data_IF_712338996116
#
_entry.id   IF_712338996116
#
_cell.length_a   1.000
_cell.length_b   1.000
_cell.length_c   1.000
_cell.angle_alpha   90.00
_cell.angle_beta   90.00
_cell.angle_gamma   90.00
#
_symmetry.space_group_name_H-M   'P 1'
#
loop_
_entity.id
_entity.type
_entity.pdbx_description
1 polymer ?
#
# COMPACT_ATOMS: atom_id res chain seq x y z
N UNK A 1 18.45 10.26 -6.12
CA UNK A 1 18.07 9.10 -7.04
C UNK A 1 16.49 8.56 -6.54
N UNK A 2 16.13 7.97 -6.14
CA UNK A 2 14.26 7.17 -5.91
C UNK A 2 13.57 8.46 -5.70
N UNK A 3 14.20 9.14 -4.63
CA UNK A 3 13.02 9.60 -3.74
C UNK A 3 12.94 10.94 -4.80
N UNK A 4 14.18 11.51 -5.77
CA UNK A 4 14.00 12.53 -6.85
C UNK A 4 13.06 12.08 -7.99
N UNK A 5 12.78 11.06 -8.46
CA UNK A 5 12.41 10.33 -9.50
C UNK A 5 10.66 10.30 -9.08
N UNK A 6 10.05 10.95 -7.93
CA UNK A 6 8.69 11.08 -7.94
C UNK A 6 8.66 12.50 -8.15
N UNK A 7 9.52 13.05 -8.20
CA UNK A 7 9.03 15.13 -8.31
C UNK A 7 8.59 15.45 -9.77
N UNK A 8 9.27 14.58 -10.63
CA UNK A 8 9.02 14.79 -12.32
C UNK A 8 7.52 14.30 -12.19
N UNK A 9 6.86 12.83 -12.10
CA UNK A 9 5.75 12.52 -11.80
C UNK A 9 4.75 13.31 -11.65
N UNK A 10 5.03 13.31 -10.03
CA UNK A 10 3.40 14.43 -9.35
C UNK A 10 3.33 16.04 -10.18
N UNK A 11 4.61 16.71 -10.70
CA UNK A 11 4.48 17.94 -11.83
C UNK A 11 3.55 17.94 -13.08
N UNK A 12 3.74 16.18 -13.56
CA UNK A 12 3.36 15.50 -14.66
C UNK A 12 1.71 16.11 -14.42
N UNK A 13 1.11 15.45 -13.51
CA UNK A 13 0.23 14.74 -13.16
C UNK A 13 -0.65 16.13 -12.92
N UNK A 14 0.50 17.57 -11.96
CA UNK A 14 -0.53 18.56 -12.04
C UNK A 14 -0.73 19.72 -13.65
N UNK A 15 0.14 19.18 -14.62
CA UNK A 15 -0.35 19.71 -15.82
C UNK A 15 -1.64 18.89 -16.91
N UNK A 16 -1.91 18.08 -16.48
CA UNK A 16 -2.69 17.48 -17.14
C UNK A 16 -4.13 18.01 -16.70
N UNK A 17 -4.97 18.23 -18.06
CA UNK A 17 -6.48 18.94 -18.22
C UNK A 17 -7.17 17.56 -17.03
N UNK A 18 -8.45 17.92 -16.75
CA UNK A 18 -9.52 17.39 -16.13
C UNK A 18 -9.99 16.00 -16.96
N UNK A 19 -9.73 15.56 -18.25
CA UNK A 19 -9.99 14.70 -18.86
C UNK A 19 -9.07 13.57 -18.73
N UNK A 20 -7.63 14.29 -19.16
CA UNK A 20 -6.56 13.16 -18.93
C UNK A 20 -6.40 12.50 -17.55
N UNK A 21 -6.86 13.70 -16.41
CA UNK A 21 -7.09 13.25 -14.67
C UNK A 21 -8.09 12.09 -14.82
N UNK A 22 -9.26 12.05 -15.01
CA UNK A 22 -9.88 11.40 -15.16
C UNK A 22 -9.75 10.01 -14.54
N UNK A 23 -10.38 9.03 -13.81
CA UNK A 23 -10.12 7.74 -13.55
C UNK A 23 -10.96 7.04 -14.29
N UNK A 24 -10.64 6.15 -15.27
CA UNK A 24 -10.99 5.84 -16.58
C UNK A 24 -10.36 4.71 -16.05
N UNK A 25 -10.70 3.35 -16.89
CA UNK A 25 -10.09 1.78 -16.76
C UNK A 25 -8.27 2.13 -17.85
N UNK A 26 -8.47 2.91 -18.55
CA UNK A 26 -7.15 2.91 -19.78
C UNK A 26 -6.29 3.78 -19.23
N UNK A 27 -6.72 5.03 -18.85
CA UNK A 27 -5.90 6.05 -18.28
C UNK A 27 -5.32 5.88 -16.93
N UNK A 28 -4.24 6.46 -17.08
CA UNK A 28 -3.17 6.88 -15.66
C UNK A 28 -3.87 8.07 -15.08
N UNK A 29 -5.04 8.34 -14.61
CA UNK A 29 -5.83 9.58 -14.20
C UNK A 29 -4.88 9.59 -12.46
N UNK A 30 -5.62 10.90 -11.97
CA UNK A 30 -4.46 10.95 -10.59
C UNK A 30 -5.04 9.86 -9.57
N UNK A 31 -6.32 9.49 -9.57
CA UNK A 31 -6.29 8.21 -8.51
C UNK A 31 -5.21 6.95 -8.92
N UNK A 32 -5.03 6.34 -9.71
CA UNK A 32 -4.44 5.85 -10.17
C UNK A 32 -2.60 6.20 -10.00
N UNK A 33 -2.47 7.09 -9.91
CA UNK A 33 -0.64 8.21 -9.63
C UNK A 33 -1.13 8.40 -8.63
N UNK A 34 -2.12 8.99 -7.38
CA UNK A 34 -1.81 8.81 -5.50
C UNK A 34 -1.55 7.71 -5.32
N UNK A 35 -2.13 6.22 -5.91
CA UNK A 35 -2.23 4.94 -5.22
C UNK A 35 -0.98 4.11 -5.70
N UNK A 36 -0.20 4.89 -6.77
CA UNK A 36 1.14 4.37 -7.22
C UNK A 36 2.25 4.71 -6.27
N UNK A 37 2.16 6.36 -5.78
CA UNK A 37 2.95 7.08 -5.56
C UNK A 37 2.92 6.43 -3.78
N UNK A 38 1.58 6.56 -3.19
CA UNK A 38 1.73 5.90 -2.07
C UNK A 38 2.46 4.94 -1.56
N UNK A 39 2.15 3.40 -2.77
CA UNK A 39 3.06 2.12 -2.40
C UNK A 39 4.35 2.98 -2.08
N UNK A 40 4.79 3.78 -3.41
CA UNK A 40 6.69 4.44 -3.57
C UNK A 40 6.94 5.04 -2.73
N UNK A 41 6.35 5.63 -1.56
CA UNK A 41 6.32 6.62 -0.78
C UNK A 41 6.71 5.58 0.32
N UNK A 42 5.57 4.75 0.94
CA UNK A 42 5.91 3.48 1.93
C UNK A 42 6.54 3.01 1.60
N UNK A 43 7.35 2.64 -0.02
CA UNK A 43 8.56 1.24 0.28
C UNK A 43 9.80 2.13 0.35
N UNK A 44 9.88 3.54 -0.26
CA UNK A 44 11.31 4.43 0.29
C UNK A 44 10.95 4.65 1.98
N UNK A 45 10.31 4.52 2.89
CA UNK A 45 9.94 4.71 4.28
C UNK A 45 9.69 5.84 4.38
N UNK A 46 9.35 6.98 3.39
CA UNK A 46 8.93 8.36 3.56
C UNK A 46 7.20 8.39 4.25
N UNK A 47 6.80 8.12 5.70
CA UNK A 47 6.35 7.64 5.81
C UNK A 47 5.25 8.61 6.13
N UNK A 48 5.67 10.06 6.51
CA UNK A 48 5.50 11.27 6.44
C UNK A 48 4.18 11.42 4.98
N UNK A 49 4.87 11.46 3.86
CA UNK A 49 4.24 11.90 2.77
C UNK A 49 3.21 10.82 2.36
N UNK A 50 3.37 9.21 2.59
CA UNK A 50 2.49 8.28 2.12
C UNK A 50 1.64 8.48 3.16
N UNK A 51 0.85 9.06 4.31
CA UNK A 51 -0.21 9.68 5.21
C UNK A 51 -0.41 10.90 4.65
N UNK A 52 0.00 11.68 3.79
CA UNK A 52 -0.67 12.87 3.50
C UNK A 52 -1.19 12.01 2.38
N UNK A 53 -0.70 11.07 1.30
CA UNK A 53 -1.38 11.05 -0.07
C UNK A 53 -3.18 11.01 -0.18
N UNK A 54 -3.20 11.67 -1.03
CA UNK A 54 -4.65 11.38 -1.52
C UNK A 54 -5.50 9.94 -1.61
N UNK A 55 -4.49 9.21 -1.75
CA UNK A 55 -5.15 7.90 -2.45
C UNK A 55 -6.53 7.59 -2.44
N UNK A 56 -6.44 7.70 -0.99
CA UNK A 56 -7.40 7.17 0.06
C UNK A 56 -9.01 7.90 -0.01
N UNK A 57 -8.75 9.22 -0.74
CA UNK A 57 -10.03 9.98 -0.72
C UNK A 57 -10.15 9.67 -2.22
N UNK A 58 -9.73 9.70 -3.00
CA UNK A 58 -9.62 9.49 -4.80
C UNK A 58 -10.14 8.26 -4.92
N UNK A 59 -10.26 7.09 -3.75
CA UNK A 59 -10.69 5.94 -4.32
C UNK A 59 -12.11 5.64 -3.64
N UNK A 60 -13.21 5.32 -4.31
CA UNK A 60 -13.63 4.89 -4.17
C UNK A 60 -14.55 3.97 -3.32
N UNK A 61 -14.58 3.76 -1.52
CA UNK A 61 -15.27 2.98 -1.10
C UNK A 61 -15.92 1.63 -1.28
N UNK A 62 -15.95 1.35 -2.76
CA UNK A 62 -16.85 0.04 -3.24
C UNK A 62 -15.36 -0.32 -3.86
N UNK A 63 -14.20 -0.03 -4.31
CA UNK A 63 -12.92 -0.36 -4.68
C UNK A 63 -11.79 -1.26 -3.81
N UNK A 64 -12.69 -2.53 -3.53
CA UNK A 64 -12.04 -3.38 -2.40
C UNK A 64 -10.77 -3.54 -2.65
N UNK A 65 -10.09 -4.10 -3.90
CA UNK A 65 -9.12 -4.08 -4.06
C UNK A 65 -7.87 -2.88 -4.06
N UNK A 66 -8.38 -1.91 -4.69
CA UNK A 66 -7.50 -0.70 -3.69
C UNK A 66 -7.52 -0.62 -2.61
N UNK A 67 -8.53 -0.51 -2.11
CA UNK A 67 -8.90 -0.19 -0.29
C UNK A 67 -8.10 -1.06 0.91
N UNK A 68 -7.67 -2.64 -0.24
CA UNK A 68 -6.80 -3.40 0.70
C UNK A 68 -5.43 -3.19 0.50
N UNK A 69 -5.41 -2.40 -0.76
CA UNK A 69 -3.58 -2.30 -0.90
C UNK A 69 -3.33 -1.30 -0.40
N UNK A 70 -4.10 0.17 -0.04
CA UNK A 70 -3.86 1.49 0.52
C UNK A 70 -3.77 0.99 2.26
N UNK A 71 -4.68 -0.58 2.93
CA UNK A 71 -4.73 -0.84 4.08
C UNK A 71 -2.84 -1.11 4.52
N UNK A 72 -2.64 -2.41 3.44
CA UNK A 72 -1.38 -2.78 3.79
C UNK A 72 -0.42 -1.83 3.63
N UNK A 73 -0.42 -0.93 2.50
CA UNK A 73 0.63 0.71 2.42
C UNK A 73 0.42 1.32 4.25
N UNK A 74 -0.30 1.56 4.48
CA UNK A 74 -0.54 1.99 6.04
C UNK A 74 0.11 1.08 6.86
N UNK A 75 -0.21 -0.20 6.70
CA UNK A 75 0.36 -1.09 7.89
C UNK A 75 1.53 -0.92 7.73
N UNK A 76 2.40 -1.32 6.36
CA UNK A 76 3.90 -0.92 6.05
C UNK A 76 4.69 0.47 6.67
N UNK A 77 3.77 1.56 6.76
CA UNK A 77 4.11 2.66 7.49
C UNK A 77 4.51 2.84 8.76
N UNK A 78 3.26 1.87 9.51
CA UNK A 78 3.19 1.92 11.03
C UNK A 78 4.52 1.01 11.34
N UNK A 79 4.78 -0.32 10.29
CA UNK A 79 6.16 -0.58 10.45
C UNK A 79 7.50 -0.41 10.89
N UNK A 80 7.62 0.80 9.31
CA UNK A 80 8.73 1.96 9.18
C UNK A 80 8.83 2.66 10.64
N UNK A 81 7.63 2.80 10.59
CA UNK A 81 7.77 3.91 12.32
C UNK A 81 8.47 2.84 13.67
N UNK A 82 8.34 1.76 13.51
CA UNK A 82 9.10 0.77 14.62
C UNK A 82 7.90 0.03 15.45
N UNK A 83 6.93 -0.01 14.59
CA UNK A 83 5.69 -0.71 15.31
C UNK A 83 5.45 -2.15 14.47
N UNK A 84 6.03 -2.93 14.54
CA UNK A 84 6.01 -4.40 13.41
C UNK A 84 4.87 -4.83 13.79
N UNK A 85 4.84 -5.48 15.00
CA UNK A 85 3.68 -6.46 15.44
C UNK A 85 2.05 -5.97 15.11
N UNK A 86 2.11 -4.15 15.07
CA UNK A 86 0.95 -3.41 14.85
C UNK A 86 0.64 -3.87 13.61
N UNK A 87 1.50 -3.32 12.56
CA UNK A 87 1.66 -3.33 10.83
C UNK A 87 1.31 -5.37 10.63
N UNK A 88 1.71 -6.07 11.70
CA UNK A 88 1.78 -7.44 11.07
C UNK A 88 0.11 -7.60 11.03
N UNK A 89 -0.62 -7.24 12.54
CA UNK A 89 -1.86 -7.03 12.60
C UNK A 89 -2.42 -6.26 11.48
N UNK A 90 -2.42 -5.87 11.26
CA UNK A 90 -3.26 -4.13 9.99
C UNK A 90 -2.86 -5.30 8.71
N UNK A 91 -2.30 -5.48 8.16
CA UNK A 91 -1.64 -6.69 7.30
C UNK A 91 -2.55 -7.53 6.97
N UNK A 92 -2.49 -8.30 7.82
CA UNK A 92 -2.73 -9.90 7.60
C UNK A 92 -4.52 -9.97 6.72
N UNK A 93 -3.99 -10.62 5.31
CA UNK A 93 -5.34 -10.46 4.14
C UNK A 93 -6.54 -11.38 4.83
N UNK A 94 -5.88 -12.64 5.81
CA UNK A 94 -6.96 -13.47 6.80
C UNK A 94 -7.86 -12.49 7.42
N UNK A 95 -7.98 -11.17 7.61
CA UNK A 95 -8.96 -9.89 7.98
C UNK A 95 -10.26 -10.01 7.34
N UNK A 96 -11.38 -9.98 8.36
CA UNK A 96 -13.07 -10.45 7.48
C UNK A 96 -12.99 -9.61 6.12
N UNK A 97 -12.47 -8.88 5.21
CA UNK A 97 -13.02 -7.71 5.07
C UNK A 97 -12.39 -8.15 3.36
N UNK A 98 -11.54 -9.14 3.09
CA UNK A 98 -11.18 -9.10 1.30
C UNK A 98 -11.28 -10.57 0.92
N UNK A 99 -11.99 -10.18 -0.45
CA UNK A 99 -12.67 -11.50 -1.01
C UNK A 99 -11.28 -12.44 -1.67
N UNK A 100 -11.38 -13.60 -1.74
CA UNK A 100 -10.86 -14.49 -2.08
C UNK A 100 -9.87 -14.11 -3.63
N UNK A 101 -10.85 -13.62 -4.38
CA UNK A 101 -9.82 -12.97 -5.46
C UNK A 101 -8.95 -12.10 -5.27
N UNK A 102 -9.26 -11.38 -4.24
CA UNK A 102 -7.93 -10.28 -4.01
C UNK A 102 -6.73 -10.81 -3.09
N UNK A 103 -7.33 -12.15 -2.56
CA UNK A 103 -6.20 -12.79 -0.92
C UNK A 103 -5.02 -13.03 -2.01
N UNK A 104 -4.93 -13.25 -3.50
CA UNK A 104 -3.93 -13.62 -4.29
C UNK A 104 -3.42 -12.27 -5.16
N UNK A 105 -2.30 -11.81 -5.70
CA UNK A 105 -1.84 -11.00 -6.69
C UNK A 105 -1.04 -9.96 -5.61
N UNK A 106 -1.82 -8.34 -5.96
CA UNK A 106 -1.04 -7.61 -5.60
C UNK A 106 -0.95 -7.37 -3.89
N UNK A 107 -1.97 -7.60 -3.39
CA UNK A 107 -2.33 -7.12 -1.95
C UNK A 107 -1.50 -8.28 -1.22
N UNK A 108 -1.65 -9.44 -1.56
CA UNK A 108 -0.64 -10.71 -1.02
C UNK A 108 0.96 -9.79 -1.48
N UNK A 109 0.99 -9.30 -2.26
CA UNK A 109 2.94 -9.10 -2.72
C UNK A 109 3.08 -8.13 -1.70
N UNK A 110 2.52 -7.39 -1.09
CA UNK A 110 2.89 -6.33 -0.48
C UNK A 110 2.63 -7.08 0.93
N UNK A 111 1.86 -7.73 1.32
CA UNK A 111 1.76 -8.23 2.54
C UNK A 111 3.05 -9.21 2.75
N UNK A 112 3.46 -9.77 1.90
CA UNK A 112 4.26 -10.72 2.24
C UNK A 112 5.72 -9.89 1.89
N UNK A 113 5.71 -8.40 1.49
CA UNK A 113 6.80 -7.45 1.28
C UNK A 113 7.29 -6.92 2.70
N UNK A 114 6.12 -6.91 3.25
CA UNK A 114 6.10 -6.46 4.56
C UNK A 114 6.15 -7.35 5.93
N UNK A 115 5.97 -8.73 5.65
CA UNK A 115 6.94 -9.81 6.13
C UNK A 115 8.42 -10.41 6.02
N UNK A 116 8.71 -9.76 4.86
CA UNK A 116 9.89 -10.35 4.43
C UNK A 116 10.93 -8.87 4.99
N UNK A 117 10.15 -7.77 5.17
CA UNK A 117 11.07 -6.64 5.46
C UNK A 117 11.11 -6.68 7.42
N UNK A 118 10.48 -7.68 8.32
CA UNK A 118 10.39 -7.72 9.41
C UNK A 118 11.89 -8.49 10.56
N UNK A 119 12.44 -7.59 10.93
CA UNK A 119 13.48 -8.14 11.54
C UNK A 119 13.47 -9.12 12.72
N UNK A 120 14.75 -10.53 12.54
CA UNK A 120 14.19 -11.44 12.88
C UNK A 120 13.61 -11.63 14.65
N UNK A 121 14.27 -10.59 15.31
CA UNK A 121 13.57 -10.56 16.80
C UNK A 121 12.12 -10.16 16.46
N UNK A 122 11.27 -10.09 15.88
CA UNK A 122 10.19 -9.98 16.05
C UNK A 122 9.34 -11.50 15.34
N UNK A 123 10.21 -12.53 14.36
CA UNK A 123 9.76 -13.32 13.85
C UNK A 123 9.04 -14.11 15.07
N UNK A 124 9.07 -13.79 16.71
CA UNK A 124 8.40 -14.82 17.44
C UNK A 124 6.97 -14.50 17.94
N UNK A 125 6.90 -13.32 17.37
CA UNK A 125 5.47 -12.51 17.68
C UNK A 125 4.43 -12.98 17.18
N UNK A 126 3.15 -13.23 17.92
CA UNK A 126 1.94 -13.49 17.03
C UNK A 126 1.98 -13.22 16.01
N UNK A 127 1.19 -11.58 15.86
CA UNK A 127 0.82 -10.83 14.74
C UNK A 127 1.81 -11.51 13.32
N UNK A 128 3.49 -11.57 13.64
CA UNK A 128 3.95 -12.03 12.70
C UNK A 128 3.95 -13.15 11.75
N UNK A 129 3.58 -14.64 12.70
CA UNK A 129 3.34 -15.58 12.89
C UNK A 129 2.01 -15.97 11.66
N UNK A 130 1.20 -15.25 12.41
CA UNK A 130 -0.23 -14.88 11.31
C UNK A 130 -0.09 -14.38 10.03
N UNK A 131 0.94 -13.08 9.88
CA UNK A 131 0.89 -12.68 8.62
C UNK A 131 2.09 -14.02 7.52
N UNK A 132 2.85 -14.41 8.48
CA UNK A 132 3.74 -15.63 8.05
C UNK A 132 2.89 -16.69 7.16
N UNK A 133 1.77 -16.96 8.06
CA UNK A 133 1.11 -18.27 7.71
C UNK A 133 -0.17 -18.16 6.47
N UNK A 134 -0.59 -16.37 6.79
CA UNK A 134 -1.17 -15.84 5.53
C UNK A 134 -0.73 -15.67 4.33
N UNK A 135 0.79 -15.24 4.07
CA UNK A 135 1.11 -15.09 3.41
C UNK A 135 2.04 -16.36 2.31
N UNK A 136 1.88 -17.53 2.92
CA UNK A 136 2.19 -18.77 3.01
C UNK A 136 1.45 -19.88 1.49
N UNK A 137 0.38 -19.25 1.58
CA UNK A 137 -0.83 -19.75 0.63
C UNK A 137 -0.95 -19.27 -0.47
#
# INVERSE_FOLDING_TARGET
>A
MAHEALAPADAYMERLDAGARADTWLTHGEQKHHVHLSHALTSLGDTRRARENRARELSAPTSTMTRSRLTVDAAACVHHDGRTDEACRRSSPSGDGLPDAYRAGLVHRRALDLYRSTPAQHQREGAVRELRDAVAT
#
